data_IF_922767823239
#
_entry.id   IF_922767823239
#
_cell.length_a   1.000
_cell.length_b   1.000
_cell.length_c   1.000
_cell.angle_alpha   90.00
_cell.angle_beta   90.00
_cell.angle_gamma   90.00
#
_symmetry.space_group_name_H-M   'P 1'
#
loop_
_entity.id
_entity.type
_entity.pdbx_description
1 polymer ?
#
# COMPACT_ATOMS: atom_id res chain seq x y z
N UNK A 1 -23.17 23.30 0.89
CA UNK A 1 -22.42 22.86 0.29
C UNK A 1 -22.68 21.24 0.42
N UNK A 2 -22.74 20.70 -0.77
CA UNK A 2 -22.93 19.01 -0.22
C UNK A 2 -22.09 18.11 0.50
N UNK A 3 -22.09 17.30 1.19
CA UNK A 3 -21.25 16.41 2.10
C UNK A 3 -20.12 16.05 1.67
N UNK A 4 -20.73 15.55 -0.08
CA UNK A 4 -19.58 14.90 -1.21
C UNK A 4 -18.42 16.15 -1.69
N UNK A 5 -18.99 17.21 -1.75
CA UNK A 5 -18.13 18.31 -2.43
C UNK A 5 -17.16 18.77 -1.15
N UNK A 6 -17.38 19.11 0.01
CA UNK A 6 -16.14 18.73 1.04
C UNK A 6 -15.77 17.98 1.36
N UNK A 7 -16.06 17.00 1.20
CA UNK A 7 -14.67 15.31 1.13
C UNK A 7 -14.14 15.66 -0.03
N UNK A 8 -14.12 16.35 -1.34
CA UNK A 8 -13.28 16.59 -2.20
C UNK A 8 -12.74 17.41 -2.05
N UNK A 9 -12.94 18.34 -1.46
CA UNK A 9 -12.18 19.82 -0.92
C UNK A 9 -10.64 19.11 -0.50
N UNK A 10 -11.13 18.83 0.59
CA UNK A 10 -10.35 18.43 1.47
C UNK A 10 -9.37 17.17 1.02
N UNK A 11 -9.85 16.41 0.54
CA UNK A 11 -9.10 14.90 -0.29
C UNK A 11 -8.21 16.36 -1.37
N UNK A 12 -8.51 16.93 -2.32
CA UNK A 12 -7.84 17.33 -3.08
C UNK A 12 -6.73 18.15 -2.33
N UNK A 13 -6.95 19.04 -1.46
CA UNK A 13 -5.90 19.97 -0.72
C UNK A 13 -4.83 18.96 0.20
N UNK A 14 -5.22 17.37 0.78
CA UNK A 14 -4.68 16.20 1.27
C UNK A 14 -3.54 15.95 0.30
N UNK A 15 -4.30 15.53 -0.86
CA UNK A 15 -3.23 15.12 -2.26
C UNK A 15 -2.04 15.82 -2.21
N UNK A 16 -2.41 17.01 -2.56
CA UNK A 16 -1.19 18.44 -2.88
C UNK A 16 -0.27 18.50 -2.22
N UNK A 17 -0.99 18.26 -0.76
CA UNK A 17 0.13 18.32 0.58
C UNK A 17 1.15 16.69 0.01
N UNK A 18 0.45 16.03 0.49
CA UNK A 18 1.03 14.29 0.10
C UNK A 18 2.27 14.73 -0.74
N UNK A 19 2.07 15.12 -2.01
CA UNK A 19 2.92 14.98 -3.27
C UNK A 19 3.75 16.23 -3.19
N UNK A 20 3.20 17.16 -2.30
CA UNK A 20 4.69 18.00 -2.27
C UNK A 20 5.79 17.58 -0.87
N UNK A 21 5.60 16.72 -0.11
CA UNK A 21 5.67 16.38 0.56
C UNK A 21 7.71 15.93 0.36
N UNK A 22 8.86 16.07 0.62
CA UNK A 22 10.10 15.95 0.49
C UNK A 22 9.79 14.09 0.72
N UNK A 23 10.02 14.36 1.75
CA UNK A 23 9.69 12.77 1.89
C UNK A 23 8.34 11.42 1.37
N UNK A 24 7.80 11.94 0.92
CA UNK A 24 6.50 11.20 0.42
C UNK A 24 7.47 11.27 -1.66
N UNK A 25 7.65 12.30 -1.81
CA UNK A 25 9.16 12.43 -3.24
C UNK A 25 9.77 11.14 -2.94
N UNK A 26 10.89 11.18 -1.94
CA UNK A 26 12.12 10.57 -2.07
C UNK A 26 11.49 8.94 -2.01
N UNK A 27 10.31 9.19 -1.23
CA UNK A 27 10.00 7.46 -1.05
C UNK A 27 9.51 7.07 -2.45
N UNK A 28 8.58 7.49 -3.21
CA UNK A 28 7.96 7.31 -4.31
C UNK A 28 9.35 7.02 -5.62
N UNK A 29 10.54 8.16 -5.71
CA UNK A 29 11.95 7.71 -6.15
C UNK A 29 12.05 6.44 -6.02
N UNK A 30 12.54 6.03 -4.45
CA UNK A 30 12.71 4.36 -4.22
C UNK A 30 11.96 3.65 -4.54
N UNK A 31 10.60 3.62 -4.18
CA UNK A 31 9.87 2.47 -4.60
C UNK A 31 9.82 2.58 -6.23
N UNK A 32 9.50 3.59 -7.10
CA UNK A 32 9.95 2.85 -8.50
C UNK A 32 11.32 2.58 -8.57
N UNK A 33 12.38 3.41 -8.45
CA UNK A 33 13.70 2.42 -8.02
C UNK A 33 14.03 1.20 -7.95
N UNK A 34 13.47 1.00 -6.77
CA UNK A 34 13.51 -0.72 -6.60
C UNK A 34 12.64 -1.67 -6.99
N UNK A 35 11.22 -1.19 -7.62
CA UNK A 35 10.93 -1.76 -8.47
C UNK A 35 11.13 -2.30 -9.61
N UNK A 36 11.99 -1.20 -10.56
CA UNK A 36 12.12 -1.27 -11.30
C UNK A 36 13.74 -2.32 -11.38
N UNK A 37 14.58 -2.18 -10.73
CA UNK A 37 15.42 -3.38 -10.39
C UNK A 37 15.09 -4.47 -10.08
N UNK A 38 14.11 -4.77 -9.54
CA UNK A 38 13.47 -5.85 -9.15
C UNK A 38 12.87 -6.81 -10.74
N UNK A 39 12.33 -5.83 -11.01
CA UNK A 39 11.78 -6.31 -12.50
C UNK A 39 13.07 -6.65 -13.41
N UNK A 40 14.11 -5.86 -13.68
CA UNK A 40 14.84 -6.00 -14.72
C UNK A 40 15.92 -7.56 -14.10
N UNK A 41 15.96 -7.75 -12.66
CA UNK A 41 16.45 -8.84 -11.94
C UNK A 41 15.45 -10.46 -12.48
N UNK A 42 14.38 -10.14 -12.30
CA UNK A 42 13.63 -11.14 -12.97
C UNK A 42 13.71 -11.44 -14.52
N UNK A 43 13.83 -10.10 -15.44
CA UNK A 43 13.94 -10.27 -16.74
C UNK A 43 15.52 -11.17 -16.85
N UNK A 44 16.83 -10.63 -16.30
CA UNK A 44 17.82 -10.97 -16.44
C UNK A 44 18.31 -13.01 -15.89
N UNK A 45 17.52 -12.67 -15.03
CA UNK A 45 17.46 -14.41 -14.03
C UNK A 45 16.63 -15.81 -15.16
N UNK A 46 15.64 -15.06 -15.88
CA UNK A 46 14.87 -16.33 -16.94
C UNK A 46 16.31 -16.90 -17.90
N UNK A 47 16.66 -15.56 -18.11
CA UNK A 47 18.50 -16.18 -19.25
C UNK A 47 18.88 -17.47 -18.33
N UNK A 48 19.08 -17.17 -17.33
CA UNK A 48 19.88 -18.03 -15.76
C UNK A 48 19.18 -19.30 -15.37
N UNK A 49 18.12 -19.18 -15.46
CA UNK A 49 17.52 -20.27 -15.71
C UNK A 49 17.43 -20.10 -13.52
N UNK A 50 17.27 -18.91 -13.26
CA UNK A 50 17.64 -19.02 -11.56
C UNK A 50 16.38 -19.09 -10.95
N UNK A 51 15.00 -18.08 -11.24
CA UNK A 51 13.84 -17.64 -10.90
C UNK A 51 12.60 -18.53 -11.04
N UNK A 52 12.52 -19.85 -11.50
CA UNK A 52 11.50 -20.49 -12.23
C UNK A 52 10.23 -20.23 -11.69
N UNK A 53 9.94 -20.74 -10.44
CA UNK A 53 8.67 -20.34 -9.66
C UNK A 53 8.19 -18.63 -9.95
N UNK A 54 8.66 -17.84 -10.10
CA UNK A 54 7.89 -16.48 -10.33
C UNK A 54 7.52 -15.55 -11.88
N UNK A 55 8.68 -16.68 -12.76
CA UNK A 55 8.35 -16.26 -14.22
C UNK A 55 7.34 -18.02 -14.94
N UNK A 56 7.67 -18.89 -14.24
CA UNK A 56 6.70 -19.91 -14.92
C UNK A 56 5.00 -19.73 -14.67
N UNK A 57 4.58 -19.02 -14.06
CA UNK A 57 2.84 -17.95 -14.24
C UNK A 57 3.00 -17.13 -13.86
N UNK A 58 2.22 -16.20 -15.15
CA UNK A 58 2.48 -14.83 -15.36
C UNK A 58 1.81 -14.04 -14.28
N UNK A 59 0.81 -14.67 -13.60
CA UNK A 59 -0.20 -14.43 -12.83
C UNK A 59 0.78 -13.71 -11.79
N UNK A 60 1.77 -14.48 -11.37
CA UNK A 60 2.81 -14.49 -9.73
C UNK A 60 3.42 -13.29 -9.90
N UNK A 61 3.92 -12.35 -11.19
CA UNK A 61 4.77 -11.42 -11.33
C UNK A 61 4.32 -10.33 -10.11
N UNK A 62 2.68 -9.82 -10.90
CA UNK A 62 1.98 -8.60 -10.30
C UNK A 62 1.36 -9.16 -8.99
N UNK A 63 1.92 -9.97 -8.56
CA UNK A 63 1.25 -10.21 -7.04
C UNK A 63 2.53 -10.42 -6.27
N UNK A 64 3.59 -10.63 -6.51
CA UNK A 64 4.82 -10.37 -5.70
C UNK A 64 5.60 -9.03 -5.59
N UNK A 65 5.03 -8.22 -7.17
CA UNK A 65 5.36 -6.32 -7.08
C UNK A 65 4.44 -5.83 -6.05
N UNK A 66 3.08 -6.08 -5.80
CA UNK A 66 2.23 -6.06 -5.18
C UNK A 66 2.46 -5.96 -3.66
N UNK A 67 2.98 -6.96 -3.18
CA UNK A 67 2.90 -7.25 -2.33
C UNK A 67 4.49 -6.61 -1.07
N UNK A 68 5.54 -6.89 -1.79
CA UNK A 68 7.07 -5.69 -1.73
C UNK A 68 6.11 -4.41 -1.59
N UNK A 69 5.31 -3.96 -2.74
CA UNK A 69 4.79 -2.53 -2.69
C UNK A 69 4.21 -2.35 -1.75
N UNK A 70 3.04 -3.00 -1.24
CA UNK A 70 2.22 -2.77 0.26
C UNK A 70 2.80 -2.74 1.22
N UNK A 71 4.13 -4.04 1.38
CA UNK A 71 4.68 -3.44 2.60
C UNK A 71 5.34 -2.30 2.53
N UNK A 72 6.21 -2.16 1.67
CA UNK A 72 6.74 -0.57 2.13
C UNK A 72 5.71 0.79 1.91
N UNK A 73 4.34 0.39 1.83
CA UNK A 73 3.54 1.48 1.46
C UNK A 73 3.37 2.06 3.11
N UNK A 74 3.03 0.53 3.35
CA UNK A 74 2.21 0.35 4.56
C UNK A 74 3.57 1.15 5.67
N UNK A 75 4.72 0.96 5.95
CA UNK A 75 5.44 1.60 6.69
C UNK A 75 5.58 3.24 6.35
N UNK A 76 5.29 3.47 4.90
CA UNK A 76 5.13 5.12 4.49
C UNK A 76 4.02 5.46 4.87
N UNK A 77 2.86 4.82 5.08
CA UNK A 77 1.44 5.56 5.33
C UNK A 77 1.01 5.45 6.85
N UNK A 78 1.85 4.52 7.55
CA UNK A 78 2.42 5.16 9.34
C UNK A 78 2.27 6.21 9.32
N UNK A 79 3.90 6.42 8.84
CA UNK A 79 4.54 7.59 8.80
C UNK A 79 3.87 8.52 8.76
N UNK A 80 3.62 8.93 7.92
CA UNK A 80 2.38 10.17 6.84
C UNK A 80 1.21 10.25 8.08
N UNK A 81 0.49 9.31 7.92
CA UNK A 81 -1.04 9.15 9.07
C UNK A 81 -0.35 9.88 10.65
N UNK A 82 0.91 9.22 10.71
CA UNK A 82 1.16 10.09 12.01
C UNK A 82 1.23 11.20 11.98
N UNK A 83 1.86 12.01 10.84
CA UNK A 83 2.39 13.37 11.07
C UNK A 83 1.46 14.31 10.99
N UNK A 84 -0.21 13.33 10.42
CA UNK A 84 -0.93 14.42 10.26
C UNK A 84 -1.84 15.12 11.65
N UNK A 85 -1.65 14.39 12.39
CA UNK A 85 -2.20 15.57 13.95
C UNK A 85 -1.53 16.39 14.33
N UNK A 86 -0.25 16.07 14.19
CA UNK A 86 0.89 17.43 14.85
C UNK A 86 0.61 18.28 13.57
N UNK A 87 0.43 17.83 12.67
CA UNK A 87 1.19 19.42 11.59
C UNK A 87 -1.03 19.81 11.74
N UNK A 88 -1.63 19.53 12.06
CA UNK A 88 -2.96 20.16 12.37
C UNK A 88 -2.86 20.83 13.36
N UNK A 89 -2.49 20.80 14.63
CA UNK A 89 -1.89 21.51 15.41
C UNK A 89 -1.16 22.45 15.49
N UNK A 90 0.01 22.40 15.00
CA UNK A 90 0.42 23.47 14.76
C UNK A 90 0.23 24.39 13.72
N UNK A 91 -0.62 24.11 12.67
CA UNK A 91 -0.73 25.23 11.75
C UNK A 91 -2.16 26.31 12.77
N UNK A 92 -2.27 26.35 13.75
CA UNK A 92 -3.54 27.32 14.14
C UNK A 92 -4.73 27.18 13.49
N UNK A 93 -5.10 25.92 12.69
CA UNK A 93 -5.84 25.89 11.95
C UNK A 93 -7.45 25.52 12.36
N UNK A 94 -7.14 24.96 13.56
CA UNK A 94 -8.37 25.33 14.42
C UNK A 94 -9.49 26.31 14.41
N UNK A 95 -8.85 27.58 14.58
CA UNK A 95 -9.53 28.67 14.29
C UNK A 95 -10.45 28.68 13.07
N UNK A 96 -9.26 28.23 11.77
CA UNK A 96 -10.93 28.48 10.41
C UNK A 96 -11.18 27.38 10.23
N UNK A 97 -11.11 26.05 10.73
CA UNK A 97 -11.89 24.82 10.78
C UNK A 97 -13.55 25.38 11.38
N UNK A 98 -13.22 26.41 12.41
CA UNK A 98 -14.91 26.62 13.29
C UNK A 98 -15.41 27.61 12.41
N UNK A 99 -14.81 28.07 11.57
CA UNK A 99 -15.73 29.38 10.74
C UNK A 99 -16.08 28.58 9.35
N UNK A 100 -16.11 26.90 9.20
CA UNK A 100 -16.32 26.72 8.25
C UNK A 100 -17.29 25.29 8.52
N UNK A 101 -18.33 24.93 8.13
CA UNK A 101 -19.84 23.96 8.56
C UNK A 101 -19.20 22.55 7.36
N UNK A 102 -17.77 21.86 8.52
CA UNK A 102 -17.38 21.25 8.08
C UNK A 102 -17.59 20.35 9.06
N UNK A 103 -18.29 18.75 9.01
CA UNK A 103 -18.08 17.81 10.09
C UNK A 103 -16.77 17.12 10.37
N UNK A 104 -17.21 16.59 11.32
CA UNK A 104 -15.43 15.52 11.86
C UNK A 104 -15.12 14.54 11.03
N UNK A 105 -16.55 14.18 10.64
CA UNK A 105 -16.56 12.95 9.48
C UNK A 105 -16.13 13.13 7.89
N UNK A 106 -16.84 14.31 7.52
CA UNK A 106 -16.52 14.89 6.61
C UNK A 106 -14.74 15.46 5.86
N UNK A 107 -14.03 16.09 7.40
CA UNK A 107 -13.40 16.21 7.51
C UNK A 107 -11.61 14.78 7.39
N UNK A 108 -12.08 13.43 8.07
CA UNK A 108 -11.50 12.34 8.28
C UNK A 108 -11.43 11.57 6.94
N UNK A 109 -12.69 11.63 6.76
CA UNK A 109 -13.02 10.80 5.38
C UNK A 109 -12.31 11.68 4.04
N UNK A 110 -12.49 12.82 4.15
CA UNK A 110 -11.79 13.57 2.95
C UNK A 110 -9.84 13.61 3.12
N UNK A 111 -9.21 13.72 4.22
CA UNK A 111 -8.05 13.03 4.54
C UNK A 111 -8.15 12.16 4.13
N UNK A 112 -8.48 10.57 4.90
CA UNK A 112 -7.96 8.99 3.67
C UNK A 112 -8.32 9.22 2.59
N UNK A 113 -9.31 9.60 1.64
CA UNK A 113 -9.11 9.50 0.46
C UNK A 113 -8.33 10.07 -0.40
N UNK A 114 -7.98 11.60 0.34
CA UNK A 114 -6.90 12.35 -0.34
C UNK A 114 -5.80 11.03 -0.48
N UNK A 115 -5.81 10.75 0.86
CA UNK A 115 -4.28 10.17 0.77
C UNK A 115 -4.18 8.51 0.10
N UNK A 116 -5.48 7.90 0.43
CA UNK A 116 -5.50 6.66 -0.32
C UNK A 116 -5.41 7.08 -2.13
N UNK A 117 -6.04 7.83 -2.72
CA UNK A 117 -5.90 7.91 -3.71
C UNK A 117 -4.53 8.28 -4.74
N UNK A 118 -3.55 9.22 -3.62
CA UNK A 118 -1.96 9.08 -4.22
C UNK A 118 -1.02 8.22 -4.28
N UNK A 119 -1.40 7.08 -3.44
CA UNK A 119 -0.91 5.62 -3.44
C UNK A 119 -1.32 5.18 -4.36
N UNK A 120 -2.79 4.94 -4.61
CA UNK A 120 -3.26 3.85 -5.65
C UNK A 120 -2.57 4.47 -7.20
N UNK A 121 -2.69 5.55 -7.12
CA UNK A 121 -2.09 6.80 -8.28
C UNK A 121 -0.60 5.84 -8.48
N UNK A 122 0.29 5.37 -7.17
CA UNK A 122 1.50 5.05 -7.39
C UNK A 122 1.64 3.42 -7.67
N UNK A 123 0.56 2.62 -7.30
CA UNK A 123 0.38 1.71 -7.50
C UNK A 123 0.31 1.27 -9.02
N UNK A 124 -0.70 2.33 -9.70
CA UNK A 124 -1.08 2.15 -11.08
C UNK A 124 0.00 2.30 -11.56
N UNK A 125 1.27 3.36 -11.24
CA UNK A 125 1.88 3.63 -12.03
C UNK A 125 3.35 2.51 -12.23
N UNK A 126 3.22 1.88 -11.11
CA UNK A 126 4.08 0.67 -10.88
C UNK A 126 3.81 -0.47 -11.65
N UNK A 127 2.57 -0.75 -11.60
CA UNK A 127 1.78 -1.75 -12.25
C UNK A 127 2.06 -1.52 -13.61
N UNK A 128 1.64 -0.49 -13.92
CA UNK A 128 2.19 -0.41 -15.20
C UNK A 128 3.66 -0.61 -15.94
N UNK A 129 4.86 -0.39 -15.24
CA UNK A 129 5.95 -0.41 -15.34
C UNK A 129 6.17 -1.93 -14.75
N UNK A 130 5.65 -2.71 -14.11
CA UNK A 130 5.69 -4.19 -13.97
C UNK A 130 5.13 -4.80 -15.58
N UNK A 131 4.00 -4.55 -15.83
CA UNK A 131 3.22 -5.25 -16.85
C UNK A 131 4.13 -4.42 -18.39
N UNK A 132 4.91 -3.32 -18.55
CA UNK A 132 5.87 -3.17 -19.59
C UNK A 132 7.13 -3.97 -19.72
N UNK A 133 7.37 -4.43 -18.44
CA UNK A 133 8.24 -5.59 -18.18
C UNK A 133 8.28 -6.64 -18.95
N UNK A 134 6.78 -7.51 -18.41
CA UNK A 134 6.33 -8.77 -18.20
C UNK A 134 5.78 -8.77 -20.40
N UNK A 135 5.52 -8.00 -20.38
CA UNK A 135 5.41 -7.46 -21.74
C UNK A 135 6.56 -8.09 -23.18
N UNK A 136 7.81 -7.87 -21.89
CA UNK A 136 9.39 -8.69 -22.63
C UNK A 136 9.63 -9.86 -22.76
N UNK A 137 8.44 -10.20 -21.40
CA UNK A 137 9.03 -11.58 -21.04
C UNK A 137 8.06 -12.59 -21.50
N UNK A 138 6.53 -12.08 -22.18
CA UNK A 138 6.11 -13.42 -22.94
C UNK A 138 4.41 -12.83 -22.53
N UNK A 139 4.16 -14.05 -21.90
CA UNK A 139 2.03 -13.13 -21.94
C UNK A 139 1.92 -12.61 -20.90
N UNK A 140 1.05 -11.90 -20.41
CA UNK A 140 0.77 -11.21 -20.14
C UNK A 140 -0.86 -11.21 -18.93
N UNK A 141 -0.99 -11.77 -17.83
CA UNK A 141 -2.28 -11.69 -17.64
C UNK A 141 -3.02 -10.94 -17.01
N UNK A 142 -3.58 -9.67 -17.72
CA UNK A 142 -4.51 -8.77 -17.78
C UNK A 142 -5.19 -8.56 -16.21
N UNK A 143 -6.12 -10.08 -16.04
CA UNK A 143 -6.77 -10.27 -15.58
C UNK A 143 -6.77 -10.36 -14.13
N UNK A 144 -5.20 -11.05 -13.83
CA UNK A 144 -4.24 -10.97 -12.37
C UNK A 144 -3.96 -9.52 -11.79
N UNK A 145 -3.45 -8.41 -12.99
CA UNK A 145 -3.22 -7.04 -13.11
C UNK A 145 -4.27 -6.13 -12.32
N UNK A 146 -5.51 -6.06 -12.84
CA UNK A 146 -6.91 -6.02 -12.73
C UNK A 146 -7.27 -6.40 -11.11
N UNK A 147 -7.34 -7.49 -10.58
CA UNK A 147 -7.68 -8.23 -9.64
C UNK A 147 -6.98 -8.02 -8.60
N UNK A 148 -5.71 -8.26 -8.71
CA UNK A 148 -4.87 -8.17 -7.82
C UNK A 148 -4.72 -6.82 -7.03
N UNK A 149 -4.85 -5.27 -7.99
CA UNK A 149 -4.67 -3.97 -7.64
C UNK A 149 -5.86 -3.83 -6.68
N UNK A 150 -7.37 -4.32 -7.13
CA UNK A 150 -8.83 -4.21 -6.61
C UNK A 150 -8.75 -4.91 -5.31
N UNK A 151 -8.02 -6.58 -4.99
CA UNK A 151 -8.69 -7.11 -4.22
C UNK A 151 -7.40 -7.14 -3.08
N UNK A 152 -6.11 -6.65 -3.91
CA UNK A 152 -5.26 -6.95 -2.35
C UNK A 152 -4.84 -5.19 -2.44
N UNK A 153 -4.23 -4.75 -3.05
CA UNK A 153 -3.42 -3.04 -2.97
C UNK A 153 -4.98 -2.06 -2.57
N UNK A 154 -5.99 -1.86 -3.34
CA UNK A 154 -7.02 -1.09 -2.62
C UNK A 154 -7.43 -1.55 -0.81
N UNK A 155 -7.54 -2.86 -0.51
CA UNK A 155 -8.20 -2.97 0.71
C UNK A 155 -7.60 -3.03 1.56
N UNK A 156 -5.81 -3.31 1.41
CA UNK A 156 -4.72 -3.45 2.71
C UNK A 156 -4.38 -1.91 2.68
N UNK A 157 -4.13 -0.49 1.43
CA UNK A 157 -4.17 0.61 1.87
C UNK A 157 -5.39 1.25 2.71
N UNK A 158 -6.29 0.89 2.36
CA UNK A 158 -7.75 1.80 3.35
C UNK A 158 -7.29 0.82 4.54
N UNK A 159 -6.98 -0.19 5.08
CA UNK A 159 -7.03 -1.01 6.54
C UNK A 159 -5.75 -0.14 7.15
N UNK A 160 -4.83 0.09 6.33
CA UNK A 160 -3.55 0.58 7.34
C UNK A 160 -3.53 1.79 7.48
N UNK A 161 -4.05 2.88 6.12
CA UNK A 161 -4.74 4.06 6.36
C UNK A 161 -5.58 4.46 7.59
N UNK A 162 -6.50 3.69 7.27
CA UNK A 162 -7.74 3.70 8.54
C UNK A 162 -7.28 3.25 10.35
N UNK A 163 -6.39 2.44 10.05
CA UNK A 163 -6.37 1.76 11.30
C UNK A 163 -4.74 3.05 11.71
N UNK A 164 -4.17 3.37 10.74
CA UNK A 164 -2.94 4.28 11.60
C UNK A 164 -4.51 5.60 12.21
N UNK A 165 -4.64 5.86 11.71
CA UNK A 165 -6.17 7.13 11.46
C UNK A 165 -6.31 6.90 13.17
N UNK A 166 -7.24 5.48 13.28
CA UNK A 166 -7.53 4.94 14.39
C UNK A 166 -6.74 5.45 15.75
N UNK A 167 -5.65 4.57 15.59
CA UNK A 167 -4.95 4.22 16.11
C UNK A 167 -4.10 5.86 17.17
N UNK A 168 -3.95 6.45 16.28
CA UNK A 168 -3.49 8.06 16.38
C UNK A 168 -4.33 8.81 17.25
N UNK A 169 -5.69 8.68 16.51
CA UNK A 169 -7.06 9.28 17.33
C UNK A 169 -7.17 8.55 19.14
N UNK A 170 -6.89 7.00 18.88
CA UNK A 170 -7.10 7.17 20.61
C UNK A 170 -5.93 6.94 21.77
N UNK A 171 -4.78 6.57 21.34
CA UNK A 171 -3.47 7.11 22.05
C UNK A 171 -2.96 8.42 21.95
N UNK A 172 -3.55 9.31 20.93
CA UNK A 172 -2.59 10.87 20.90
C UNK A 172 -1.31 10.58 20.72
N UNK A 173 -0.42 9.99 20.79
CA UNK A 173 1.03 9.95 21.05
C UNK A 173 1.23 9.28 19.37
N UNK A 174 2.49 10.29 18.86
CA UNK A 174 2.57 9.56 17.35
C UNK A 174 4.16 8.43 17.25
N UNK A 175 4.65 8.49 18.42
CA UNK A 175 5.69 7.18 18.20
C UNK A 175 5.17 6.32 19.26
N UNK A 176 4.35 6.12 19.80
CA UNK A 176 3.26 5.39 19.94
C UNK A 176 2.82 4.51 18.86
N UNK A 177 2.10 5.06 18.30
CA UNK A 177 1.11 4.50 17.10
C UNK A 177 1.96 3.76 15.94
N UNK A 178 3.14 4.35 15.89
CA UNK A 178 4.26 4.42 14.79
C UNK A 178 4.87 2.93 15.43
N UNK A 179 5.32 2.77 16.39
CA UNK A 179 5.74 1.52 16.83
C UNK A 179 5.14 0.03 16.97
N UNK A 180 3.49 0.54 17.46
CA UNK A 180 2.49 -0.87 17.32
C UNK A 180 2.26 -0.79 16.10
N UNK A 181 2.32 0.21 14.93
CA UNK A 181 1.62 -0.24 13.59
C UNK A 181 3.04 -1.10 12.52
N UNK A 182 4.21 -0.91 13.32
CA UNK A 182 5.80 -1.14 12.63
C UNK A 182 5.04 -2.70 13.43
N UNK A 183 5.19 -2.98 14.21
CA UNK A 183 4.73 -4.41 15.79
C UNK A 183 4.21 -4.68 14.55
N UNK A 184 2.85 -4.66 14.45
CA UNK A 184 2.08 -4.95 14.07
C UNK A 184 2.00 -5.72 12.50
N UNK A 185 2.92 -5.04 11.40
CA UNK A 185 3.47 -5.35 10.06
C UNK A 185 4.16 -6.49 10.35
N UNK A 186 5.27 -6.17 11.16
CA UNK A 186 6.21 -7.32 11.68
C UNK A 186 5.92 -8.56 12.11
N UNK A 187 4.46 -8.51 13.07
CA UNK A 187 4.27 -9.72 13.40
C UNK A 187 3.17 -10.44 12.29
N UNK A 188 2.68 -9.77 11.57
CA UNK A 188 2.12 -10.30 10.49
C UNK A 188 3.08 -11.31 9.60
N UNK A 189 4.22 -10.28 9.16
CA UNK A 189 5.36 -11.30 8.31
C UNK A 189 5.71 -11.72 8.51
N UNK A 190 6.36 -12.14 10.05
CA UNK A 190 7.39 -12.99 10.68
C UNK A 190 6.66 -13.90 11.65
N UNK A 191 5.17 -13.99 12.06
CA UNK A 191 4.28 -14.71 12.56
C UNK A 191 3.31 -15.86 12.64
N UNK A 192 2.62 -14.40 11.93
CA UNK A 192 0.91 -14.47 12.00
C UNK A 192 0.83 -15.70 10.85
N UNK A 193 1.66 -15.68 9.46
CA UNK A 193 1.38 -16.35 8.79
C UNK A 193 1.16 -18.13 8.88
N UNK A 194 2.01 -18.55 10.11
CA UNK A 194 2.34 -19.75 10.68
C UNK A 194 0.69 -20.67 11.28
N UNK A 195 0.28 -19.48 12.17
CA UNK A 195 -0.26 -19.59 13.48
C UNK A 195 -2.02 -19.45 13.08
N UNK A 196 -2.25 -18.13 12.65
CA UNK A 196 -3.64 -17.64 12.26
C UNK A 196 -4.77 -17.71 11.24
N UNK A 197 -3.73 -18.91 9.91
CA UNK A 197 -4.60 -19.39 8.54
C UNK A 197 -5.53 -17.80 8.08
N UNK A 198 -4.73 -16.65 7.24
CA UNK A 198 -5.28 -16.04 6.72
C UNK A 198 -6.03 -14.62 7.69
N UNK A 199 -6.62 -14.84 8.63
CA UNK A 199 -7.16 -13.79 9.22
C UNK A 199 -7.03 -12.72 9.13
N UNK A 200 -5.43 -12.26 9.75
CA UNK A 200 -5.04 -10.66 10.70
C UNK A 200 -3.79 -10.06 9.36
N UNK A 201 -3.94 -10.86 8.41
CA UNK A 201 -3.07 -11.29 7.00
C UNK A 201 -3.75 -9.74 5.81
N UNK A 202 -3.53 -8.40 6.63
CA UNK A 202 -4.22 -7.91 5.54
C UNK A 202 -3.35 -6.92 4.25
N UNK A 203 -2.45 -8.22 3.81
CA UNK A 203 -1.37 -7.67 2.64
C UNK A 203 -1.80 -8.86 1.83
N UNK A 204 -2.09 -10.11 2.39
CA UNK A 204 -2.33 -11.26 1.83
C UNK A 204 -1.07 -11.77 1.71
N UNK A 205 -0.08 -12.01 1.99
CA UNK A 205 1.39 -12.49 2.01
C UNK A 205 1.15 -13.62 2.04
N UNK A 206 0.18 -14.30 3.28
CA UNK A 206 0.25 -16.06 3.18
C UNK A 206 -0.58 -16.45 2.35
N UNK A 207 -1.14 -15.93 1.11
CA UNK A 207 -1.88 -17.06 -0.45
C UNK A 207 -0.65 -17.47 -0.52
N UNK A 208 -1.14 -18.88 -1.05
CA UNK A 208 0.47 -19.95 -0.97
C UNK A 208 0.36 -19.35 -2.55
N UNK A 209 1.20 -19.12 -3.31
CA UNK A 209 2.03 -19.16 -4.82
C UNK A 209 1.78 -20.69 -4.75
N UNK A 210 0.68 -21.32 -5.37
CA UNK A 210 0.78 -22.25 -6.01
C UNK A 210 1.85 -22.88 -5.33
N UNK A 211 1.75 -23.97 -4.13
CA UNK A 211 2.44 -25.11 -3.79
C UNK A 211 2.46 -25.85 -4.37
N UNK A 212 3.50 -26.09 -5.61
CA UNK A 212 3.05 -27.36 -6.42
C UNK A 212 2.95 -28.74 -5.26
N UNK A 213 1.92 -29.38 -5.42
CA UNK A 213 1.27 -30.64 -4.68
C UNK A 213 2.22 -31.35 -5.16
N UNK A 214 3.23 -32.20 -4.03
CA UNK A 214 4.26 -32.95 -4.01
C UNK A 214 3.45 -34.00 -4.48
N UNK A 215 4.13 -34.39 -5.81
CA UNK A 215 3.73 -35.98 -6.35
C UNK A 215 4.73 -36.81 -5.34
N UNK A 216 4.41 -37.08 -3.75
CA UNK A 216 4.73 -38.12 -3.32
C UNK A 216 3.72 -38.55 -2.85
N UNK A 217 2.89 -39.39 -3.83
CA UNK A 217 2.13 -40.68 -3.32
C UNK A 217 1.39 -41.06 -4.78
N UNK A 218 2.24 -41.79 -5.53
CA UNK A 218 2.12 -42.73 -6.68
C UNK A 218 3.24 -43.86 -6.22
N UNK A 219 3.40 -44.61 -5.46
CA UNK A 219 3.84 -45.91 -5.35
C UNK A 219 2.93 -46.82 -4.59
#
# INVERSE_FOLDING_TARGET
MTFISNIQSVAKYESKLLIRSWFFRVFTVLAVAIITFFNFMLFVSEDSGGIWIATAIPSNIPYLILLLLNTGQAVIAIFLASDFLKRDKKLDTSEVFYVRPLSNAEYVIGKIWGNLRVFLLLNLIIMAITAAFNLTLGEVDWVAYLLYFFLISVPTLIFIIGLAIFLMLVLKNQALTFVLLLGYIGLTVFYIEDKFYYLFDYMAYSLPLVKSRDRKSVV
#
